data_IF_873882297258
#
_entry.id   IF_873882297258
#
_cell.length_a   1.000
_cell.length_b   1.000
_cell.length_c   1.000
_cell.angle_alpha   90.00
_cell.angle_beta   90.00
_cell.angle_gamma   90.00
#
_symmetry.space_group_name_H-M   'P 1'
#
loop_
_entity.id
_entity.type
_entity.pdbx_description
1 polymer ?
2 polymer ?
#
# COMPACT_ATOMS: atom_id res chain seq x y z
N UNK A 1 2.92 -0.73 11.75
CA UNK A 1 4.20 -1.48 11.77
C UNK A 1 4.39 -2.23 10.44
N UNK A 2 5.40 -1.78 9.68
CA UNK A 2 5.75 -2.33 8.35
C UNK A 2 4.92 -3.55 7.90
N UNK A 3 3.60 -3.38 7.73
CA UNK A 3 2.77 -4.49 7.23
C UNK A 3 2.72 -4.39 5.72
N UNK A 4 3.71 -5.03 5.10
CA UNK A 4 3.95 -5.03 3.65
C UNK A 4 5.03 -3.99 3.37
N UNK A 5 5.14 -3.51 2.15
CA UNK A 5 6.17 -2.53 1.84
C UNK A 5 5.83 -1.15 2.40
N UNK A 6 4.77 -0.54 1.88
CA UNK A 6 4.38 0.80 2.33
C UNK A 6 2.98 1.18 1.88
N UNK A 7 2.19 1.85 2.75
CA UNK A 7 0.87 2.33 2.37
C UNK A 7 1.04 3.53 1.43
N UNK A 8 0.08 4.43 1.36
CA UNK A 8 0.23 5.59 0.48
C UNK A 8 1.65 6.19 0.60
N UNK A 9 2.40 6.20 -0.52
CA UNK A 9 3.77 6.78 -0.62
C UNK A 9 4.96 5.76 -0.81
N UNK A 10 6.02 5.81 0.06
CA UNK A 10 7.24 4.95 -0.06
C UNK A 10 7.99 4.85 1.29
N UNK A 11 8.23 6.03 1.85
CA UNK A 11 9.01 6.27 3.08
C UNK A 11 8.87 5.32 4.29
N UNK A 12 7.75 5.40 5.03
CA UNK A 12 7.64 4.67 6.32
C UNK A 12 6.56 3.60 6.45
N UNK A 13 6.44 3.13 7.70
CA UNK A 13 5.46 2.13 8.07
C UNK A 13 4.11 2.76 8.36
N UNK A 14 3.09 2.14 7.80
CA UNK A 14 1.71 2.54 8.04
C UNK A 14 1.57 3.00 9.48
N UNK A 15 1.14 4.23 9.71
CA UNK A 15 0.99 4.72 11.08
C UNK A 15 -0.13 4.00 11.82
N UNK A 16 -1.08 3.44 11.06
CA UNK A 16 -2.19 2.68 11.64
C UNK A 16 -2.11 1.23 11.12
N UNK A 17 -1.75 0.27 12.00
CA UNK A 17 -1.61 -1.13 11.56
C UNK A 17 -1.71 -2.19 12.67
N UNK A 18 -2.15 -3.39 12.27
CA UNK A 18 -2.29 -4.55 13.18
C UNK A 18 -2.23 -5.87 12.39
N UNK A 19 -2.95 -5.91 11.27
CA UNK A 19 -3.01 -7.07 10.37
C UNK A 19 -2.59 -6.64 8.98
N UNK A 20 -1.85 -7.47 8.26
CA UNK A 20 -1.47 -7.12 6.90
C UNK A 20 -2.72 -7.20 6.03
N UNK A 21 -3.42 -6.08 6.02
CA UNK A 21 -4.71 -5.89 5.36
C UNK A 21 -4.61 -5.61 3.84
N UNK A 22 -4.15 -6.63 3.10
CA UNK A 22 -3.98 -6.65 1.62
C UNK A 22 -5.27 -6.10 0.90
N UNK A 23 -5.54 -4.78 1.06
CA UNK A 23 -6.76 -4.12 0.53
C UNK A 23 -6.69 -3.62 -0.93
N UNK A 24 -7.13 -4.48 -1.85
CA UNK A 24 -7.21 -4.16 -3.29
C UNK A 24 -8.52 -3.41 -3.60
N UNK A 25 -8.81 -2.36 -2.84
CA UNK A 25 -10.05 -1.58 -3.02
C UNK A 25 -9.86 -0.39 -3.97
N UNK A 26 -10.85 -0.17 -4.82
CA UNK A 26 -10.83 0.92 -5.78
C UNK A 26 -11.82 2.02 -5.43
N UNK A 27 -12.73 1.75 -4.49
CA UNK A 27 -13.75 2.73 -4.10
C UNK A 27 -14.74 2.88 -5.26
N UNK A 28 -14.23 3.41 -6.35
CA UNK A 28 -14.98 3.60 -7.57
C UNK A 28 -14.03 3.86 -8.75
N UNK A 29 -13.03 4.74 -8.51
CA UNK A 29 -12.03 5.11 -9.53
C UNK A 29 -10.65 4.52 -9.32
N UNK A 30 -10.10 4.77 -8.12
CA UNK A 30 -8.71 4.44 -7.80
C UNK A 30 -7.87 5.64 -8.29
N UNK A 31 -7.90 6.72 -7.50
CA UNK A 31 -7.26 8.02 -7.84
C UNK A 31 -5.77 8.17 -7.51
N UNK A 32 -5.07 7.16 -7.01
CA UNK A 32 -3.63 7.36 -6.75
C UNK A 32 -2.79 6.72 -7.85
N UNK A 33 -1.84 7.51 -8.41
CA UNK A 33 -0.91 7.10 -9.51
C UNK A 33 -1.28 5.77 -10.19
N UNK A 34 -1.22 4.72 -9.40
CA UNK A 34 -1.53 3.38 -9.86
C UNK A 34 -1.13 2.37 -8.83
N UNK A 35 -1.87 2.40 -7.72
CA UNK A 35 -1.62 1.50 -6.60
C UNK A 35 -1.16 0.15 -7.08
N UNK A 36 -0.30 -0.47 -6.30
CA UNK A 36 0.19 -1.79 -6.63
C UNK A 36 -0.53 -2.80 -5.78
N UNK A 37 -1.79 -2.49 -5.65
CA UNK A 37 -2.73 -3.31 -4.95
C UNK A 37 -2.36 -3.54 -3.49
N UNK A 38 -3.21 -4.32 -2.85
CA UNK A 38 -3.16 -4.71 -1.46
C UNK A 38 -1.86 -4.46 -0.68
N UNK A 39 -1.95 -3.77 0.48
CA UNK A 39 -0.81 -3.68 1.41
C UNK A 39 -1.34 -3.82 2.82
N UNK A 40 -2.31 -3.00 3.19
CA UNK A 40 -2.89 -3.15 4.49
C UNK A 40 -2.44 -2.17 5.52
N UNK A 41 -2.70 -2.54 6.76
CA UNK A 41 -2.41 -1.75 7.95
C UNK A 41 -3.66 -0.99 8.30
N UNK A 42 -4.50 -1.72 8.99
CA UNK A 42 -5.80 -1.26 9.45
C UNK A 42 -6.28 -2.33 10.43
N UNK A 43 -7.54 -2.33 10.83
CA UNK A 43 -7.98 -3.34 11.78
C UNK A 43 -9.05 -4.29 11.22
N UNK A 44 -9.02 -5.52 11.76
CA UNK A 44 -9.99 -6.60 11.45
C UNK A 44 -10.14 -7.01 9.98
N UNK A 45 -11.06 -7.98 9.81
CA UNK A 45 -11.49 -8.52 8.53
C UNK A 45 -13.02 -8.40 8.53
N UNK A 46 -13.51 -7.14 8.47
CA UNK A 46 -14.95 -6.83 8.57
C UNK A 46 -15.79 -7.05 7.31
N UNK A 47 -15.17 -7.12 6.13
CA UNK A 47 -15.94 -7.36 4.90
C UNK A 47 -15.18 -8.22 3.91
N UNK A 48 -14.08 -7.71 3.35
CA UNK A 48 -13.28 -8.47 2.40
C UNK A 48 -14.15 -9.03 1.25
N UNK A 49 -14.69 -8.13 0.41
CA UNK A 49 -15.55 -8.54 -0.72
C UNK A 49 -16.02 -7.32 -1.54
N UNK A 50 -17.19 -7.44 -2.21
CA UNK A 50 -17.74 -6.35 -3.06
C UNK A 50 -16.66 -5.94 -4.08
N UNK A 51 -16.51 -4.65 -4.38
CA UNK A 51 -15.44 -4.24 -5.28
C UNK A 51 -14.16 -3.97 -4.51
N UNK A 52 -13.98 -4.70 -3.40
CA UNK A 52 -12.83 -4.55 -2.51
C UNK A 52 -12.12 -5.88 -2.24
N UNK A 53 -11.13 -6.24 -3.05
CA UNK A 53 -10.39 -7.48 -2.84
C UNK A 53 -9.43 -7.31 -1.66
N UNK A 54 -9.78 -7.89 -0.51
CA UNK A 54 -8.97 -7.74 0.69
C UNK A 54 -8.31 -9.05 1.15
N UNK A 55 -6.99 -9.13 1.10
CA UNK A 55 -6.30 -10.33 1.57
C UNK A 55 -5.80 -10.16 3.02
N UNK A 56 -6.72 -9.79 3.91
CA UNK A 56 -6.39 -9.56 5.33
C UNK A 56 -5.68 -10.78 5.96
N UNK A 57 -4.41 -10.59 6.30
CA UNK A 57 -3.58 -11.65 6.91
C UNK A 57 -2.84 -11.17 8.16
N UNK A 58 -2.97 -11.91 9.26
CA UNK A 58 -2.29 -11.57 10.51
C UNK A 58 -0.98 -12.35 10.69
N UNK A 59 -0.20 -12.47 9.63
CA UNK A 59 1.09 -13.16 9.71
C UNK A 59 2.19 -12.16 10.10
N UNK A 60 3.41 -12.68 10.32
CA UNK A 60 4.57 -11.85 10.67
C UNK A 60 5.15 -11.13 9.44
N UNK A 61 5.41 -11.89 8.37
CA UNK A 61 6.00 -11.32 7.16
C UNK A 61 5.03 -11.24 5.99
N UNK A 62 3.88 -10.64 6.20
CA UNK A 62 2.96 -10.44 5.10
C UNK A 62 3.56 -9.32 4.25
N UNK A 63 4.38 -9.76 3.27
CA UNK A 63 5.15 -8.92 2.30
C UNK A 63 6.25 -9.84 1.68
N UNK A 64 5.85 -10.64 0.65
CA UNK A 64 6.72 -11.67 0.01
C UNK A 64 7.63 -11.17 -1.13
N UNK A 65 8.85 -10.79 -0.74
CA UNK A 65 9.88 -10.29 -1.65
C UNK A 65 9.70 -8.79 -1.88
N UNK A 66 10.78 -8.04 -1.61
CA UNK A 66 10.79 -6.57 -1.68
C UNK A 66 10.64 -5.94 -3.06
N UNK A 67 9.82 -6.54 -3.91
CA UNK A 67 9.57 -6.01 -5.25
C UNK A 67 8.34 -5.09 -5.27
N UNK A 68 8.51 -3.91 -5.85
CA UNK A 68 7.44 -2.91 -5.98
C UNK A 68 7.23 -2.77 -7.47
N UNK A 69 7.71 -1.71 -8.13
CA UNK A 69 7.64 -1.75 -9.59
C UNK A 69 8.71 -2.82 -9.88
N UNK A 70 9.15 -3.09 -11.07
CA UNK A 70 10.12 -4.16 -11.14
C UNK A 70 11.12 -4.08 -12.28
N UNK A 71 10.66 -3.99 -13.53
CA UNK A 71 11.56 -3.92 -14.68
C UNK A 71 12.47 -2.71 -14.60
N UNK B 1 12.29 22.69 -17.11
CA UNK B 1 13.24 22.16 -16.04
C UNK B 1 12.85 22.48 -14.59
N UNK B 2 13.72 22.00 -13.68
CA UNK B 2 13.51 22.18 -12.25
C UNK B 2 12.26 21.27 -11.98
N UNK B 3 11.01 21.70 -11.65
CA UNK B 3 9.87 20.73 -11.49
C UNK B 3 10.12 19.29 -11.85
N UNK B 4 10.79 18.60 -10.96
CA UNK B 4 11.03 17.19 -11.09
C UNK B 4 9.68 16.55 -10.73
N UNK B 5 9.65 15.62 -9.79
CA UNK B 5 8.37 15.13 -9.34
C UNK B 5 8.31 14.97 -7.84
N UNK B 6 7.05 15.00 -7.48
CA UNK B 6 6.51 14.76 -6.15
C UNK B 6 5.64 13.52 -6.44
N UNK B 7 6.31 12.62 -7.21
CA UNK B 7 5.76 11.40 -7.75
C UNK B 7 6.71 10.22 -7.61
N UNK B 8 6.25 9.25 -6.87
CA UNK B 8 6.96 8.02 -6.68
C UNK B 8 5.97 6.94 -6.34
N UNK B 9 5.40 7.05 -5.12
CA UNK B 9 4.41 6.11 -4.60
C UNK B 9 4.68 4.66 -5.04
N UNK B 10 5.06 3.84 -4.06
CA UNK B 10 5.37 2.42 -4.26
C UNK B 10 6.88 2.17 -4.13
N UNK B 11 7.59 3.22 -3.68
CA UNK B 11 9.04 3.20 -3.42
C UNK B 11 9.92 3.23 -4.68
N UNK B 12 11.06 3.90 -4.51
CA UNK B 12 12.11 4.08 -5.54
C UNK B 12 13.10 5.10 -5.06
N UNK B 13 12.52 6.12 -4.46
CA UNK B 13 13.24 7.26 -3.99
C UNK B 13 12.47 7.86 -2.79
N UNK B 14 12.57 9.17 -2.46
CA UNK B 14 11.86 9.71 -1.29
C UNK B 14 10.31 9.60 -1.35
N UNK B 15 9.61 10.50 -0.64
CA UNK B 15 8.14 10.43 -0.49
C UNK B 15 7.28 11.16 -1.56
N UNK B 16 5.96 10.85 -1.49
CA UNK B 16 4.89 11.43 -2.33
C UNK B 16 3.81 12.11 -1.49
N UNK B 17 4.15 12.62 -0.30
CA UNK B 17 3.20 13.29 0.57
C UNK B 17 3.16 14.79 0.36
N UNK B 18 4.06 15.31 -0.48
CA UNK B 18 4.10 16.74 -0.74
C UNK B 18 3.07 17.13 -1.80
#
# INVERSE_FOLDING_TARGET
IRCFITPDITSKDCPNGHVCYTKTWCDAFCSIRGKRVDLGCAATCPTVKTGVDIQCCSTDNCNPFPTRKRP
YRGWKHWVYYTCCPDTPYX
#
